data_IF_934731293188
#
_entry.id   IF_934731293188
#
_cell.length_a   1.000
_cell.length_b   1.000
_cell.length_c   1.000
_cell.angle_alpha   90.00
_cell.angle_beta   90.00
_cell.angle_gamma   90.00
#
_symmetry.space_group_name_H-M   'P 1'
#
loop_
_entity.id
_entity.type
_entity.pdbx_description
1 polymer ?
#
# COMPACT_ATOMS: atom_id res chain seq x y z
N UNK A 1 -8.35 20.14 -1.43
CA UNK A 1 -7.14 21.17 -0.92
C UNK A 1 -5.65 21.03 -1.48
N UNK A 2 -5.30 19.81 -1.92
CA UNK A 2 -4.24 19.30 -2.70
C UNK A 2 -3.66 20.62 -3.69
N UNK A 3 -5.27 21.07 -4.87
CA UNK A 3 -4.77 21.91 -5.62
C UNK A 3 -4.61 23.39 -5.75
N UNK A 4 -4.43 23.67 -4.08
CA UNK A 4 -4.09 24.87 -3.71
C UNK A 4 -3.02 25.11 -3.26
N UNK A 5 -1.70 23.90 -3.41
CA UNK A 5 -0.28 23.64 -3.00
C UNK A 5 0.59 24.17 -4.06
N UNK A 6 1.76 24.84 -3.96
CA UNK A 6 2.37 25.91 -4.79
C UNK A 6 3.07 24.10 -5.39
N UNK A 7 2.87 23.49 -4.59
CA UNK A 7 3.39 21.72 -5.17
C UNK A 7 2.98 21.11 -6.14
N UNK A 8 1.81 21.53 -6.11
CA UNK A 8 0.88 20.72 -6.42
C UNK A 8 0.76 20.78 -8.12
N UNK A 9 1.14 19.46 -9.11
CA UNK A 9 1.50 18.73 -9.98
C UNK A 9 3.13 19.06 -10.66
N UNK A 10 3.77 19.64 -9.65
CA UNK A 10 5.08 19.47 -10.08
C UNK A 10 5.68 18.27 -10.28
N UNK A 11 5.22 17.02 -9.90
CA UNK A 11 5.59 15.90 -9.93
C UNK A 11 4.79 14.83 -11.20
N UNK A 12 4.52 13.72 -11.36
CA UNK A 12 3.71 13.41 -12.48
C UNK A 12 1.65 13.62 -12.34
N UNK A 13 1.17 13.62 -13.14
CA UNK A 13 -0.70 14.16 -13.16
C UNK A 13 -1.09 13.22 -12.05
N UNK A 14 -2.14 14.30 -11.25
CA UNK A 14 -2.41 14.18 -9.83
C UNK A 14 -1.70 13.98 -9.06
N UNK A 15 -0.57 14.75 -8.57
CA UNK A 15 0.42 14.72 -7.88
C UNK A 15 0.76 13.31 -7.30
N UNK A 16 1.04 12.12 -8.26
CA UNK A 16 1.68 11.13 -7.99
C UNK A 16 2.87 10.91 -8.45
N UNK A 17 4.20 10.30 -7.69
CA UNK A 17 5.27 10.65 -7.96
C UNK A 17 5.67 8.65 -7.36
N UNK A 18 6.60 8.19 -8.95
CA UNK A 18 6.99 6.92 -9.06
C UNK A 18 7.63 5.79 -7.25
N UNK A 19 7.71 4.95 -7.07
CA UNK A 19 8.51 4.91 -5.93
C UNK A 19 9.80 5.10 -6.28
N UNK A 20 10.80 5.09 -7.77
CA UNK A 20 11.74 5.25 -8.33
C UNK A 20 12.47 6.43 -7.61
N UNK A 21 11.39 7.57 -8.22
CA UNK A 21 11.99 8.88 -7.73
C UNK A 21 11.22 9.18 -6.50
N UNK A 22 10.67 8.78 -5.54
CA UNK A 22 10.33 8.63 -4.38
C UNK A 22 11.58 7.88 -3.55
N UNK A 23 12.49 6.97 -3.72
CA UNK A 23 13.49 6.45 -3.39
C UNK A 23 14.29 7.47 -3.06
N UNK A 24 14.93 8.47 -4.52
CA UNK A 24 16.10 9.41 -4.30
C UNK A 24 15.74 10.48 -3.60
N UNK A 25 14.19 11.05 -3.73
CA UNK A 25 14.17 12.23 -2.74
C UNK A 25 14.16 11.43 -1.53
N UNK A 26 13.75 10.58 -0.91
CA UNK A 26 14.40 10.09 0.62
C UNK A 26 15.94 10.27 0.36
N UNK A 27 16.22 9.74 -0.52
CA UNK A 27 17.98 9.46 0.01
C UNK A 27 18.59 10.62 -0.30
N UNK A 28 18.15 11.72 -1.40
CA UNK A 28 18.73 13.25 -1.44
C UNK A 28 18.05 14.00 -0.43
N UNK A 29 17.35 13.96 0.15
CA UNK A 29 16.54 15.31 0.96
C UNK A 29 16.64 14.59 2.86
N UNK A 30 16.76 13.38 2.65
CA UNK A 30 16.45 12.51 4.03
C UNK A 30 17.73 11.69 5.09
N UNK A 31 18.02 11.42 3.50
CA UNK A 31 19.44 11.04 3.68
C UNK A 31 18.66 9.03 4.73
N UNK A 32 17.84 9.12 3.94
CA UNK A 32 16.84 7.74 4.11
C UNK A 32 17.00 6.58 2.99
N UNK A 33 17.03 5.60 3.49
CA UNK A 33 17.32 4.60 2.58
C UNK A 33 15.66 3.55 2.39
N UNK A 34 15.39 3.72 1.25
CA UNK A 34 13.56 3.41 1.10
C UNK A 34 13.64 2.40 1.79
N UNK A 35 14.22 0.71 0.79
CA UNK A 35 14.15 -0.59 1.52
C UNK A 35 14.90 -0.87 2.90
N UNK A 36 15.61 -0.05 3.74
CA UNK A 36 16.15 -0.57 4.87
C UNK A 36 15.46 0.46 5.34
N UNK A 37 14.89 1.63 5.79
CA UNK A 37 14.43 2.40 6.29
C UNK A 37 12.60 2.23 6.74
N UNK A 38 11.77 1.90 5.49
CA UNK A 38 10.37 2.30 5.77
C UNK A 38 10.10 0.09 5.04
N UNK A 39 10.60 -0.43 3.93
CA UNK A 39 10.18 -0.91 3.64
C UNK A 39 9.86 -2.30 5.35
N UNK A 40 11.10 -2.20 5.79
CA UNK A 40 10.48 -3.25 7.17
C UNK A 40 9.46 -2.93 8.06
N UNK A 41 9.32 -1.33 8.35
CA UNK A 41 7.75 -1.06 8.56
C UNK A 41 6.55 -1.08 8.10
N UNK A 42 6.47 -1.02 6.66
CA UNK A 42 5.65 -1.36 5.65
C UNK A 42 4.86 -2.72 6.00
N UNK A 43 6.05 -3.98 5.97
CA UNK A 43 5.72 -5.27 6.18
C UNK A 43 5.50 -5.67 7.77
N UNK A 44 5.92 -5.14 8.98
CA UNK A 44 5.55 -5.24 10.06
C UNK A 44 4.02 -4.65 10.24
N UNK A 45 3.74 -3.58 9.58
CA UNK A 45 2.30 -3.15 9.78
C UNK A 45 1.73 -4.24 8.62
N UNK A 46 1.94 -4.78 7.78
CA UNK A 46 0.74 -5.61 7.16
C UNK A 46 0.59 -7.35 8.06
N UNK A 47 1.84 -7.37 8.89
CA UNK A 47 1.46 -8.68 9.58
C UNK A 47 0.97 -8.82 10.05
N UNK A 48 0.71 -7.34 11.40
CA UNK A 48 -0.26 -7.00 12.21
C UNK A 48 -1.35 -7.45 11.57
N UNK A 49 -1.68 -6.54 10.57
CA UNK A 49 -3.14 -6.92 10.12
C UNK A 49 -3.61 -8.10 9.47
N UNK A 50 -2.22 -8.88 9.35
CA UNK A 50 -2.77 -10.47 8.42
C UNK A 50 -3.09 -11.56 9.89
N UNK A 51 -2.14 -11.10 10.86
CA UNK A 51 -2.46 -11.84 12.33
C UNK A 51 -3.61 -11.07 13.10
N UNK A 52 -4.29 -9.77 12.99
CA UNK A 52 -5.75 -9.35 14.06
C UNK A 52 -7.10 -10.51 12.92
N UNK A 53 -6.58 -10.12 11.06
CA UNK A 53 -7.38 -10.69 10.35
C UNK A 53 -7.34 -12.94 10.97
N UNK A 54 -6.33 -13.20 10.77
CA UNK A 54 -6.29 -14.61 11.34
C UNK A 54 -7.23 -14.51 12.06
N UNK A 55 -6.90 -14.12 13.33
CA UNK A 55 -7.76 -14.45 14.79
C UNK A 55 -8.95 -14.54 14.65
N UNK A 56 -9.69 -13.12 13.76
CA UNK A 56 -11.01 -13.17 13.23
C UNK A 56 -11.42 -14.53 12.62
N UNK A 57 -10.70 -14.73 11.97
CA UNK A 57 -10.88 -15.87 10.77
C UNK A 57 -11.48 -17.03 11.78
N UNK A 58 -10.70 -17.24 12.33
CA UNK A 58 -10.60 -18.93 13.29
C UNK A 58 -11.89 -18.67 13.79
N UNK A 59 -12.00 -17.53 14.18
CA UNK A 59 -13.22 -17.76 15.59
C UNK A 59 -14.61 -17.32 14.52
N UNK A 60 -14.47 -17.10 13.29
CA UNK A 60 -15.43 -17.55 12.31
C UNK A 60 -15.54 -19.05 11.93
N UNK A 61 -15.00 -19.30 11.43
CA UNK A 61 -14.38 -20.83 11.07
C UNK A 61 -14.42 -21.85 11.82
N UNK A 62 -14.40 -21.69 13.32
CA UNK A 62 -14.68 -22.52 14.86
C UNK A 62 -16.12 -22.42 14.81
N UNK A 63 -17.14 -21.51 14.42
CA UNK A 63 -18.29 -21.59 14.77
C UNK A 63 -19.18 -22.81 14.16
N UNK A 64 -20.65 -23.31 15.00
CA UNK A 64 -21.50 -24.28 14.54
C UNK A 64 -21.80 -24.05 13.02
N UNK A 65 -21.56 -25.44 12.01
CA UNK A 65 -22.33 -24.53 10.61
C UNK A 65 -21.60 -23.94 9.90
N UNK A 66 -19.74 -23.49 10.12
CA UNK A 66 -18.81 -23.24 9.11
C UNK A 66 -19.07 -24.34 8.23
N UNK A 67 -19.31 -24.23 6.98
CA UNK A 67 -18.52 -24.99 5.53
C UNK A 67 -18.04 -24.99 4.68
N UNK A 68 -17.49 -23.75 5.36
CA UNK A 68 -16.15 -22.78 4.03
C UNK A 68 -14.82 -23.79 4.41
N UNK A 69 -14.12 -24.49 3.80
CA UNK A 69 -12.94 -25.28 3.68
C UNK A 69 -12.26 -24.03 2.80
N UNK A 70 -11.06 -24.08 3.63
CA UNK A 70 -10.13 -22.57 2.90
C UNK A 70 -9.85 -23.39 1.66
N UNK A 71 -10.34 -23.27 0.06
CA UNK A 71 -9.99 -23.76 -0.89
C UNK A 71 -9.30 -22.62 -1.24
N UNK A 72 -8.76 -22.82 -2.34
CA UNK A 72 -7.51 -21.67 -3.04
C UNK A 72 -8.03 -20.40 -3.43
N UNK A 73 -8.09 -19.68 -2.75
CA UNK A 73 -8.41 -18.43 -2.77
C UNK A 73 -7.74 -17.39 -1.79
N UNK A 74 -7.57 -16.51 -3.32
CA UNK A 74 -6.24 -15.12 -3.13
C UNK A 74 -7.40 -14.18 -2.72
N UNK A 75 -6.90 -13.01 -2.48
CA UNK A 75 -7.56 -11.58 -2.27
C UNK A 75 -6.18 -10.62 -2.60
N UNK A 76 -6.71 -9.72 -3.45
CA UNK A 76 -5.69 -8.95 -3.40
C UNK A 76 -5.80 -7.41 -2.86
N UNK A 77 -5.04 -6.80 -1.88
CA UNK A 77 -5.28 -6.07 -0.79
C UNK A 77 -4.49 -4.81 -1.63
N UNK A 78 -5.15 -3.45 -1.15
CA UNK A 78 -4.40 -2.10 -1.44
C UNK A 78 -3.94 -1.84 0.11
N UNK A 79 -3.14 -1.04 0.59
CA UNK A 79 -2.34 -0.72 1.47
C UNK A 79 -2.39 0.61 1.54
N UNK A 80 -2.77 2.05 2.32
CA UNK A 80 -2.58 2.92 2.14
C UNK A 80 -1.35 3.07 3.28
N UNK A 81 -0.40 3.75 3.33
CA UNK A 81 0.51 4.21 4.38
C UNK A 81 0.39 5.72 4.20
N UNK A 82 0.97 6.68 5.57
CA UNK A 82 1.20 7.68 5.76
C UNK A 82 2.40 7.74 5.95
N UNK A 83 3.54 8.54 5.79
CA UNK A 83 4.91 8.72 6.28
C UNK A 83 5.26 10.06 6.57
N UNK A 84 5.60 9.98 7.83
CA UNK A 84 6.02 11.62 8.58
C UNK A 84 7.30 11.74 8.48
N UNK A 85 7.93 13.42 8.60
CA UNK A 85 8.93 13.66 8.41
C UNK A 85 10.12 13.09 8.85
N UNK A 86 9.83 12.19 10.40
CA UNK A 86 10.83 11.22 11.03
C UNK A 86 11.48 9.65 10.30
N UNK A 87 10.47 9.76 8.63
CA UNK A 87 10.32 8.73 8.02
C UNK A 87 9.38 7.46 9.04
N UNK A 88 8.80 8.04 9.44
CA UNK A 88 8.38 6.32 10.07
C UNK A 88 6.78 6.56 9.49
N UNK A 89 6.46 5.29 9.35
CA UNK A 89 5.30 4.88 8.59
C UNK A 89 4.02 4.72 9.75
N UNK A 90 3.01 4.71 8.75
CA UNK A 90 1.48 4.65 9.71
C UNK A 90 0.84 4.06 8.33
N UNK A 91 -0.19 2.97 9.30
CA UNK A 91 -1.09 2.23 8.33
C UNK A 91 -2.24 3.23 8.34
N UNK A 92 -2.77 3.60 7.28
CA UNK A 92 -4.14 4.40 7.17
C UNK A 92 -5.41 3.50 6.82
N UNK A 93 -4.99 2.95 6.08
CA UNK A 93 -6.32 1.73 5.36
C UNK A 93 -5.85 0.68 4.94
N UNK A 94 -6.83 -0.20 4.40
CA UNK A 94 -6.88 -1.72 4.00
C UNK A 94 -8.14 -1.97 2.73
N UNK A 95 -7.55 -1.80 1.88
CA UNK A 95 -8.80 -1.95 0.65
C UNK A 95 -8.80 -3.30 0.22
N UNK A 96 -10.33 -4.00 0.61
CA UNK A 96 -10.66 -5.49 -0.22
C UNK A 96 -10.54 -5.11 -2.09
N UNK A 97 -10.75 -3.80 -2.66
CA UNK A 97 -10.89 -3.57 -4.14
C UNK A 97 -9.83 -2.59 -4.24
N UNK A 98 -8.61 -2.79 -4.75
CA UNK A 98 -8.03 -2.08 -4.78
C UNK A 98 -8.23 -1.45 -6.86
N UNK A 99 -8.25 -0.12 -7.09
CA UNK A 99 -8.41 0.52 -8.06
C UNK A 99 -7.13 -0.01 -9.11
N UNK A 100 -7.34 -0.87 -10.18
CA UNK A 100 -6.66 -1.50 -11.28
C UNK A 100 -6.87 -0.30 -12.77
N UNK A 101 -7.52 0.91 -12.20
CA UNK A 101 -7.70 1.40 -13.55
C UNK A 101 -6.54 1.82 -14.29
N UNK A 102 -5.43 1.48 -14.96
CA UNK A 102 -4.67 2.02 -15.91
C UNK A 102 -5.35 3.62 -16.54
N UNK A 103 -6.33 4.08 -16.76
CA UNK A 103 -6.57 4.98 -17.11
C UNK A 103 -6.89 6.41 -16.29
N UNK A 104 -6.76 6.12 -14.78
CA UNK A 104 -6.98 6.53 -13.85
C UNK A 104 -5.54 7.72 -13.93
N UNK A 105 -4.41 7.14 -14.31
CA UNK A 105 -2.93 8.09 -14.51
C UNK A 105 -2.19 6.84 -15.12
N UNK A 106 -1.19 8.12 -15.59
CA UNK A 106 -0.04 7.18 -16.31
C UNK A 106 1.02 6.75 -15.64
N UNK A 107 1.45 6.70 -14.62
CA UNK A 107 2.16 5.67 -13.71
C UNK A 107 1.28 4.41 -13.42
N UNK A 108 -0.09 4.61 -13.22
CA UNK A 108 -0.62 3.00 -13.27
C UNK A 108 -0.73 1.92 -14.59
N UNK A 109 -0.76 2.74 -16.05
CA UNK A 109 -0.11 1.89 -17.07
C UNK A 109 1.12 1.00 -17.52
N UNK A 110 1.68 1.54 -16.38
CA UNK A 110 3.76 1.06 -16.56
C UNK A 110 3.56 0.29 -14.64
N UNK A 111 2.77 0.23 -13.79
CA UNK A 111 2.52 -0.81 -12.58
C UNK A 111 2.17 -1.58 -12.85
N UNK A 112 0.32 -1.49 -13.31
CA UNK A 112 -0.57 -2.41 -13.47
C UNK A 112 -0.62 -4.06 -14.28
N UNK A 113 0.15 -3.56 -15.29
CA UNK A 113 0.75 -5.01 -16.28
C UNK A 113 1.97 -5.81 -15.56
N UNK A 114 2.72 -5.20 -14.35
CA UNK A 114 3.38 -5.90 -13.80
C UNK A 114 3.11 -6.72 -12.64
N UNK A 115 2.07 -5.97 -12.45
CA UNK A 115 1.62 -6.77 -11.11
C UNK A 115 0.86 -8.01 -11.43
N UNK A 116 0.01 -7.74 -12.86
CA UNK A 116 -0.90 -8.94 -13.05
C UNK A 116 -0.04 -9.88 -14.08
N UNK A 117 1.26 -10.06 -14.02
CA UNK A 117 1.80 -10.96 -14.94
C UNK A 117 2.09 -11.93 -14.06
#
# INVERSE_FOLDING_TARGET
MQDRNDEYGKYEPGNKISFKDFKKYLMNVKGKNFDIDLVPQIKEAIQDTFEAFWLKFKSIDSAPGATAKPTNQFELLGYDFMIDDDCKVYLIEVNTNPCLEISACSLLKRLIPTVLD
#
